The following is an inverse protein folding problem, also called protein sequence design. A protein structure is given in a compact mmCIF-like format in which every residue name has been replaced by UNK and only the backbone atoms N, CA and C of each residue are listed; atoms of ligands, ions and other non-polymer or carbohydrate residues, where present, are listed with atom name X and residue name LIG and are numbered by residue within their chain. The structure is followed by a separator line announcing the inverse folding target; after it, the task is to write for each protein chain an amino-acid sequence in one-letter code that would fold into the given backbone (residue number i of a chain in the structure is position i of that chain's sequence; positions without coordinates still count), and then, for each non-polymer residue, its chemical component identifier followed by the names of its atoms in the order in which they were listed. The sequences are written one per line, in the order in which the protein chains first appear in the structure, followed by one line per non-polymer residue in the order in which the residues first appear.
data_IF_282131124304
#
_entry.id   IF_282131124304
#
_cell.length_a   1.000
_cell.length_b   1.000
_cell.length_c   1.000
_cell.angle_alpha   90.00
_cell.angle_beta   90.00
_cell.angle_gamma   90.00
#
_symmetry.space_group_name_H-M   'P 1'
#
loop_
_entity.id
_entity.type
_entity.pdbx_description
1 polymer ?
#
# COMPACT_ATOMS: atom_id res chain seq x y z
N UNK A 1 45.90 -12.97 -5.36
CA UNK A 1 46.53 -12.91 -3.93
C UNK A 1 45.28 -11.77 -3.57
N UNK A 2 44.82 -10.87 -4.27
CA UNK A 2 43.82 -9.95 -3.48
C UNK A 2 42.24 -10.49 -3.29
N UNK A 3 41.97 -11.65 -3.91
CA UNK A 3 40.47 -12.07 -4.21
C UNK A 3 39.61 -10.70 -4.76
N UNK A 4 40.34 -10.73 -5.75
CA UNK A 4 39.66 -9.13 -6.90
C UNK A 4 39.85 -9.83 -8.12
N UNK A 5 39.08 -9.63 -9.23
CA UNK A 5 38.62 -9.36 -10.30
C UNK A 5 39.96 -8.82 -11.02
N UNK A 6 40.37 -8.98 -12.41
CA UNK A 6 41.12 -8.13 -12.97
C UNK A 6 40.19 -6.89 -13.30
N UNK A 7 39.21 -7.35 -13.47
CA UNK A 7 37.82 -6.15 -14.08
C UNK A 7 37.84 -5.05 -12.92
N UNK A 8 38.12 -5.63 -11.70
CA UNK A 8 37.94 -4.58 -10.35
C UNK A 8 39.02 -3.75 -10.12
N UNK A 9 40.14 -4.73 -9.93
CA UNK A 9 41.54 -3.91 -10.59
C UNK A 9 41.28 -2.65 -11.76
N UNK A 10 41.00 -2.87 -12.78
CA UNK A 10 40.47 -2.21 -13.65
C UNK A 10 39.89 -1.13 -13.78
N UNK A 11 38.74 -1.18 -12.83
CA UNK A 11 37.89 -0.36 -12.16
C UNK A 11 38.46 0.67 -11.51
N UNK A 12 39.17 0.05 -10.31
CA UNK A 12 39.97 1.00 -9.15
C UNK A 12 40.91 1.85 -9.89
N UNK A 13 42.09 1.56 -10.58
CA UNK A 13 42.55 2.25 -11.20
C UNK A 13 41.75 3.51 -12.25
N UNK A 14 40.65 3.60 -13.11
CA UNK A 14 39.66 4.36 -13.69
C UNK A 14 39.76 4.95 -12.57
N UNK A 15 38.90 4.90 -11.51
CA UNK A 15 38.59 5.45 -10.12
C UNK A 15 39.87 6.60 -9.84
N UNK A 16 40.39 6.24 -10.29
CA UNK A 16 42.05 6.85 -9.13
C UNK A 16 41.94 6.15 -7.90
N UNK A 17 41.38 4.98 -7.40
CA UNK A 17 41.85 4.54 -6.45
C UNK A 17 42.82 3.28 -5.89
N UNK A 18 43.68 3.22 -7.14
CA UNK A 18 44.70 2.52 -7.52
C UNK A 18 45.88 3.04 -8.28
N UNK A 19 46.87 3.27 -7.86
CA UNK A 19 48.16 4.01 -8.63
C UNK A 19 48.21 3.11 -9.39
N UNK A 20 48.06 3.14 -11.00
CA UNK A 20 48.35 2.51 -12.21
C UNK A 20 50.59 2.27 -11.78
N UNK A 21 50.81 1.16 -11.51
CA UNK A 21 52.36 0.43 -11.58
C UNK A 21 53.29 0.86 -12.60
N UNK A 22 54.23 0.77 -12.86
CA UNK A 22 55.31 0.70 -14.07
C UNK A 22 55.26 -0.53 -14.46
N UNK A 23 55.85 -0.37 -15.96
CA UNK A 23 55.74 -1.69 -16.68
C UNK A 23 56.73 -1.70 -17.18
N UNK A 24 57.26 -3.26 -16.06
CA UNK A 24 58.48 -4.20 -16.48
C UNK A 24 58.67 -4.64 -17.28
N UNK A 25 59.17 -5.34 -18.36
CA UNK A 25 59.38 -6.07 -19.30
C UNK A 25 57.41 -6.65 -19.93
N UNK A 26 57.15 -5.70 -20.54
CA UNK A 26 55.68 -5.15 -21.01
C UNK A 26 54.79 -5.50 -20.11
N UNK A 27 54.90 -5.81 -19.40
CA UNK A 27 53.41 -6.12 -17.83
C UNK A 27 53.50 -4.72 -16.89
N UNK A 28 52.48 -4.77 -16.07
CA UNK A 28 52.00 -3.68 -15.18
C UNK A 28 52.74 -4.74 -13.70
N UNK A 29 53.87 -4.08 -13.15
CA UNK A 29 54.13 -4.62 -11.77
C UNK A 29 53.76 -4.45 -10.55
N UNK A 30 53.03 -4.87 -10.18
CA UNK A 30 52.16 -4.48 -8.88
C UNK A 30 53.27 -4.91 -8.00
N UNK A 31 53.81 -3.96 -7.09
CA UNK A 31 54.63 -4.44 -5.88
C UNK A 31 53.75 -4.40 -4.62
N UNK A 32 54.04 -4.71 -3.17
CA UNK A 32 53.43 -4.86 -2.21
C UNK A 32 52.66 -4.14 -1.47
N UNK A 33 53.18 -2.67 -2.14
CA UNK A 33 51.80 -1.85 -1.80
C UNK A 33 50.27 -1.45 -2.51
N UNK A 34 51.04 -1.72 -3.79
CA UNK A 34 49.65 -1.56 -4.53
C UNK A 34 48.30 -3.02 -3.65
N UNK A 35 49.28 -4.14 -3.52
CA UNK A 35 48.57 -5.07 -2.92
C UNK A 35 47.80 -4.69 -1.79
N UNK A 36 48.47 -4.05 -0.52
CA UNK A 36 47.80 -3.23 0.51
C UNK A 36 46.88 -2.43 0.35
N UNK A 37 47.32 -1.68 -0.66
CA UNK A 37 45.45 -0.88 -1.48
C UNK A 37 44.67 -1.31 -1.47
N UNK A 38 44.90 -2.44 -2.55
CA UNK A 38 43.92 -3.22 -2.57
C UNK A 38 43.29 -3.47 -1.61
N UNK A 39 43.68 -4.56 -0.58
CA UNK A 39 43.02 -5.57 0.45
C UNK A 39 42.41 -4.02 1.45
N UNK A 40 42.86 -3.15 1.40
CA UNK A 40 41.93 -1.87 2.51
C UNK A 40 41.12 -1.03 1.32
N UNK A 41 40.88 -1.66 0.23
CA UNK A 41 39.98 -0.47 -0.64
C UNK A 41 38.82 -1.83 -0.29
N UNK A 42 38.70 -2.92 -0.69
CA UNK A 42 38.13 -3.96 -0.74
C UNK A 42 37.08 -4.04 1.02
N UNK A 43 38.30 -3.80 1.87
CA UNK A 43 37.79 -4.13 3.59
C UNK A 43 36.73 -2.92 3.53
N UNK A 44 36.85 -1.40 3.13
CA UNK A 44 36.06 -1.10 3.27
C UNK A 44 34.96 -0.95 2.68
N UNK A 45 34.72 -1.58 1.11
CA UNK A 45 33.89 -1.50 0.68
C UNK A 45 32.93 -2.83 1.06
N UNK A 46 33.53 -3.57 1.38
CA UNK A 46 32.64 -4.60 2.23
C UNK A 46 32.42 -4.39 3.52
N UNK A 47 32.40 -3.23 4.16
CA UNK A 47 31.64 -2.29 5.34
C UNK A 47 30.87 -1.74 4.87
N UNK A 48 30.66 -1.68 3.43
CA UNK A 48 28.92 -1.22 2.90
C UNK A 48 29.19 0.43 2.53
N UNK A 49 30.71 0.85 2.74
CA UNK A 49 31.10 2.22 2.02
C UNK A 49 31.06 2.01 0.32
N UNK A 50 30.18 3.43 -0.51
CA UNK A 50 30.68 3.03 -2.13
C UNK A 50 31.74 3.62 -2.31
N UNK A 51 32.56 3.19 -3.56
CA UNK A 51 33.34 3.16 -3.79
C UNK A 51 34.11 4.93 -4.33
N UNK A 52 33.08 5.70 -4.61
CA UNK A 52 33.59 7.10 -4.20
C UNK A 52 33.59 7.58 -3.05
N UNK A 53 32.93 7.36 -1.76
CA UNK A 53 33.40 7.46 -0.49
C UNK A 53 34.75 6.90 -0.37
N UNK A 54 35.23 5.61 -0.60
CA UNK A 54 36.73 4.92 -0.62
C UNK A 54 37.74 6.31 -0.99
N UNK A 55 37.17 6.52 -1.81
CA UNK A 55 38.34 7.38 -2.91
C UNK A 55 38.45 8.74 -1.94
N UNK A 56 37.44 9.49 -1.35
CA UNK A 56 37.85 10.56 -0.10
C UNK A 56 38.37 10.11 0.91
N UNK A 57 38.09 8.70 1.27
CA UNK A 57 38.76 8.19 2.98
C UNK A 57 40.07 7.62 2.31
N UNK A 58 40.44 7.39 1.28
CA UNK A 58 41.81 6.80 0.92
C UNK A 58 42.72 7.64 -0.39
N UNK A 59 42.27 8.87 -0.05
CA UNK A 59 43.31 9.65 -1.17
C UNK A 59 45.11 9.63 -1.38
N UNK A 60 45.09 9.75 -2.92
CA UNK A 60 46.35 9.52 -3.18
C UNK A 60 47.54 10.60 -2.84
N UNK A 61 47.27 11.78 -3.07
CA UNK A 61 48.46 12.66 -2.38
C UNK A 61 48.60 13.49 -1.65
N UNK A 62 47.11 13.49 -1.28
CA UNK A 62 46.80 14.38 0.52
C UNK A 62 46.21 13.43 1.49
N UNK A 63 46.94 14.31 2.66
CA UNK A 63 45.70 13.65 3.97
C UNK A 63 44.54 13.83 4.15
N UNK A 64 43.62 12.87 4.12
CA UNK A 64 42.20 12.33 3.87
C UNK A 64 42.12 13.41 5.22
N UNK A 65 40.78 14.61 5.12
CA UNK A 65 40.37 15.42 6.09
C UNK A 65 39.77 14.57 6.82
N UNK A 66 39.76 14.50 8.30
CA UNK A 66 39.75 13.62 9.05
C UNK A 66 38.28 13.81 9.54
N UNK A 67 37.71 14.95 9.56
CA UNK A 67 36.16 15.18 9.95
C UNK A 67 35.06 14.75 9.06
N UNK A 68 35.56 14.87 7.55
CA UNK A 68 34.66 14.77 6.41
C UNK A 68 34.75 13.48 5.96
N UNK A 69 35.82 12.61 6.36
CA UNK A 69 36.14 11.38 6.58
C UNK A 69 34.56 10.62 7.94
N UNK A 70 35.22 11.10 9.27
CA UNK A 70 33.82 10.75 10.26
C UNK A 70 32.74 10.94 10.15
N UNK A 71 32.47 11.73 9.15
CA UNK A 71 31.19 12.66 8.99
C UNK A 71 30.69 11.03 7.80
N UNK A 72 31.36 11.29 6.57
CA UNK A 72 30.90 10.14 6.31
C UNK A 72 30.75 8.99 5.91
N UNK A 73 31.35 8.48 7.17
CA UNK A 73 31.35 7.00 7.78
C UNK A 73 29.89 6.98 8.65
N UNK A 74 29.36 8.21 9.77
CA UNK A 74 28.29 8.44 10.18
C UNK A 74 27.30 8.04 9.38
N UNK A 75 27.45 8.97 8.19
CA UNK A 75 25.88 9.21 7.34
C UNK A 75 25.70 7.40 6.73
N UNK A 76 27.41 6.85 6.48
CA UNK A 76 26.57 5.09 6.18
C UNK A 76 26.22 4.66 7.21
N UNK A 77 27.09 4.53 8.07
CA UNK A 77 26.44 3.63 9.24
C UNK A 77 24.61 4.20 9.87
N UNK A 78 24.20 5.55 9.70
CA UNK A 78 23.14 5.76 9.76
C UNK A 78 22.26 5.39 8.72
N UNK A 79 22.67 5.29 7.62
CA UNK A 79 21.98 4.56 6.50
C UNK A 79 21.62 2.69 6.97
N UNK A 80 22.67 2.08 7.17
CA UNK A 80 22.61 0.45 7.08
C UNK A 80 21.42 0.58 8.72
N UNK A 81 21.73 1.52 9.73
CA UNK A 81 20.78 1.14 10.81
C UNK A 81 19.07 1.82 10.50
N UNK A 82 19.09 2.79 9.80
CA UNK A 82 17.65 2.65 9.11
C UNK A 82 17.22 1.32 8.47
N UNK A 83 18.37 0.79 7.31
CA UNK A 83 17.72 -0.45 6.71
C UNK A 83 17.56 -1.78 8.03
N UNK A 84 18.51 -2.05 8.83
CA UNK A 84 18.59 -2.61 9.88
C UNK A 84 16.92 -2.59 10.69
N UNK A 85 16.60 -1.14 10.99
CA UNK A 85 15.20 -1.03 11.45
C UNK A 85 13.70 -1.53 10.09
N UNK A 86 13.89 -0.87 8.93
CA UNK A 86 13.25 -1.90 8.35
C UNK A 86 13.27 -2.86 8.30
N UNK A 87 14.47 -4.11 8.42
CA UNK A 87 14.13 -5.14 8.09
C UNK A 87 13.58 -6.01 9.03
N UNK A 88 13.88 -5.30 10.33
CA UNK A 88 13.10 -6.23 11.71
C UNK A 88 11.59 -5.28 11.33
N UNK A 89 11.30 -4.70 11.30
CA UNK A 89 9.81 -4.28 10.74
C UNK A 89 9.61 -4.72 10.25
N UNK A 90 9.89 -5.45 8.83
CA UNK A 90 9.52 -6.61 7.49
C UNK A 90 9.44 -7.60 8.39
N UNK A 91 10.64 -8.21 9.16
CA UNK A 91 10.20 -9.83 9.79
C UNK A 91 9.32 -9.35 11.11
N UNK A 92 9.38 -8.60 11.71
CA UNK A 92 7.68 -8.67 12.76
C UNK A 92 6.38 -8.81 11.79
N UNK A 93 6.21 -8.12 10.61
CA UNK A 93 5.42 -8.67 10.07
C UNK A 93 4.82 -10.17 9.58
N UNK A 94 6.23 -10.68 9.15
CA UNK A 94 6.04 -12.08 8.62
C UNK A 94 5.71 -13.05 9.85
N UNK A 95 6.83 -12.74 11.31
CA UNK A 95 6.02 -13.18 12.11
C UNK A 95 4.43 -12.96 12.43
N UNK A 96 3.87 -12.50 12.42
CA UNK A 96 2.10 -11.89 12.92
C UNK A 96 1.57 -12.82 11.30
N UNK A 97 2.13 -12.99 10.14
CA UNK A 97 1.73 -13.95 9.36
C UNK A 97 1.78 -15.68 9.71
N UNK A 98 2.92 -15.65 10.04
CA UNK A 98 2.92 -17.03 9.94
C UNK A 98 2.44 -17.57 11.52
N UNK A 99 2.01 -16.88 12.66
CA UNK A 99 1.27 -17.29 13.98
C UNK A 99 -0.12 -17.35 13.35
N UNK A 100 -0.72 -16.69 12.35
CA UNK A 100 -1.77 -16.23 11.82
C UNK A 100 -2.51 -17.59 11.09
N UNK A 101 -0.94 -17.81 9.82
CA UNK A 101 -1.71 -19.18 9.28
C UNK A 101 -1.88 -20.68 10.07
N UNK A 102 -0.44 -20.47 11.29
CA UNK A 102 -0.52 -21.83 12.33
C UNK A 102 -1.71 -21.61 13.33
N UNK A 103 -2.80 -20.54 13.19
CA UNK A 103 -4.30 -20.94 14.13
C UNK A 103 -5.15 -21.36 12.87
N UNK A 104 -4.98 -21.53 11.84
CA UNK A 104 -5.34 -21.92 11.11
C UNK A 104 -6.74 -20.70 10.09
N UNK A 105 -6.11 -19.58 10.25
CA UNK A 105 -6.57 -18.52 9.46
C UNK A 105 -6.33 -17.91 8.38
N UNK A 106 -7.29 -17.90 7.51
CA UNK A 106 -6.63 -17.39 6.27
C UNK A 106 -6.06 -16.15 6.03
N UNK A 107 -4.86 -16.12 5.22
CA UNK A 107 -3.64 -15.20 4.93
C UNK A 107 -4.41 -13.95 4.13
N UNK A 108 -6.00 -13.22 4.59
CA UNK A 108 -6.12 -12.07 3.92
C UNK A 108 -5.65 -10.68 4.57
N UNK A 109 -5.58 -9.61 3.44
CA UNK A 109 -4.67 -8.12 4.56
C UNK A 109 -6.15 -7.81 4.93
N UNK A 110 -7.47 -8.58 4.93
CA UNK A 110 -8.53 -7.85 5.17
C UNK A 110 -9.20 -9.09 6.43
N UNK A 111 -9.70 -8.19 7.85
CA UNK A 111 -9.88 -9.35 8.90
C UNK A 111 -10.90 -10.07 8.81
N UNK A 112 -10.82 -11.62 9.23
CA UNK A 112 -11.90 -12.80 9.43
C UNK A 112 -13.16 -11.98 9.36
N UNK A 113 -13.69 -11.13 10.24
CA UNK A 113 -14.94 -10.70 10.89
C UNK A 113 -15.96 -10.25 9.19
N UNK A 114 -14.77 -9.27 8.07
CA UNK A 114 -15.41 -8.76 7.06
C UNK A 114 -15.25 -10.16 5.63
N UNK A 115 -14.48 -10.97 6.07
CA UNK A 115 -14.49 -11.99 4.87
C UNK A 115 -15.65 -12.81 5.33
N UNK A 116 -16.11 -13.40 6.08
CA UNK A 116 -17.18 -13.74 6.46
C UNK A 116 -18.75 -12.96 6.11
N UNK A 117 -18.35 -11.86 6.54
CA UNK A 117 -19.70 -11.02 6.42
C UNK A 117 -19.68 -11.29 4.63
N UNK A 118 -19.22 -10.87 4.01
CA UNK A 118 -18.69 -11.19 2.28
C UNK A 118 -19.78 -12.54 1.92
N UNK A 119 -19.19 -13.65 2.63
CA UNK A 119 -19.37 -15.09 2.08
C UNK A 119 -20.69 -15.48 2.52
N UNK A 120 -21.16 -14.63 3.98
CA UNK A 120 -22.60 -14.83 4.27
C UNK A 120 -23.85 -13.92 3.09
N UNK A 121 -23.05 -12.76 2.68
CA UNK A 121 -24.15 -11.48 1.51
C UNK A 121 -24.04 -12.43 0.29
N UNK A 122 -22.74 -12.79 -0.32
CA UNK A 122 -22.87 -14.06 -1.15
C UNK A 122 -23.69 -15.42 -1.16
N UNK A 123 -23.94 -15.74 -0.80
CA UNK A 123 -24.68 -16.86 -0.21
C UNK A 123 -26.07 -16.53 -0.36
N UNK A 124 -26.63 -15.24 0.64
CA UNK A 124 -28.07 -14.81 0.89
C UNK A 124 -28.06 -14.11 -0.97
N UNK A 125 -27.63 -14.01 -1.82
CA UNK A 125 -27.41 -13.17 -3.40
C UNK A 125 -28.26 -14.41 -3.60
N UNK A 126 -28.24 -15.30 -4.04
CA UNK A 126 -28.35 -16.48 -4.95
C UNK A 126 -28.68 -16.09 -6.67
N UNK A 127 -28.36 -14.90 -6.77
CA UNK A 127 -28.24 -14.63 -8.47
C UNK A 127 -26.18 -14.13 -9.09
N UNK A 128 -26.37 -14.83 -10.05
CA UNK A 128 -24.33 -14.80 -10.84
C UNK A 128 -24.42 -13.42 -10.53
N UNK A 129 -25.07 -12.85 -10.99
CA UNK A 129 -24.93 -10.99 -11.31
C UNK A 129 -24.46 -10.02 -10.11
N UNK A 130 -25.41 -10.54 -8.76
CA UNK A 130 -24.99 -10.03 -7.30
C UNK A 130 -23.69 -10.56 -6.58
N UNK A 131 -23.51 -11.84 -6.93
CA UNK A 131 -22.32 -12.57 -6.68
C UNK A 131 -21.27 -12.04 -7.39
N UNK A 132 -21.27 -11.40 -8.36
CA UNK A 132 -19.91 -10.50 -9.15
C UNK A 132 -19.74 -9.33 -8.47
N UNK A 133 -20.94 -8.13 -8.05
CA UNK A 133 -20.85 -7.34 -7.17
C UNK A 133 -19.90 -7.63 -5.91
N UNK A 134 -20.68 -8.81 -5.35
CA UNK A 134 -20.22 -9.00 -3.82
C UNK A 134 -18.59 -9.18 -3.72
N UNK A 135 -17.91 -9.86 -4.88
CA UNK A 135 -16.61 -10.69 -5.28
C UNK A 135 -15.91 -9.08 -5.70
N UNK A 136 -16.68 -7.81 -6.54
CA UNK A 136 -15.82 -7.13 -6.61
C UNK A 136 -15.68 -6.08 -5.90
N UNK A 137 -16.79 -6.04 -5.07
CA UNK A 137 -16.75 -4.77 -3.51
C UNK A 137 -15.13 -5.64 -2.62
N UNK A 138 -15.50 -6.58 -2.59
CA UNK A 138 -14.74 -7.65 -2.04
C UNK A 138 -13.13 -6.84 -2.18
N UNK A 139 -12.81 -7.04 -3.64
CA UNK A 139 -11.57 -6.79 -4.01
C UNK A 139 -11.34 -5.59 -3.66
N UNK A 140 -12.06 -4.71 -3.90
CA UNK A 140 -11.95 -3.04 -3.29
C UNK A 140 -11.17 -2.75 -2.38
N UNK A 141 -11.95 -3.52 -1.57
CA UNK A 141 -12.20 -3.83 0.72
C UNK A 141 -10.34 -4.48 0.56
N UNK A 142 -10.33 -5.42 -0.07
CA UNK A 142 -8.38 -5.80 -0.18
C UNK A 142 -7.62 -5.06 -0.67
N UNK A 143 -8.09 -4.50 -2.01
CA UNK A 143 -7.06 -3.51 -2.37
C UNK A 143 -6.92 -2.51 -1.44
N UNK A 144 -7.93 -1.67 -0.74
CA UNK A 144 -7.75 -0.91 0.36
C UNK A 144 -7.31 -1.37 1.92
N UNK A 145 -7.12 -2.35 1.74
CA UNK A 145 -6.47 -3.29 3.30
C UNK A 145 -5.14 -3.19 2.83
N UNK A 146 -4.49 -3.72 1.96
CA UNK A 146 -3.77 -3.62 1.51
C UNK A 146 -2.62 -2.21 1.39
N UNK A 147 -3.55 -1.24 1.13
CA UNK A 147 -2.67 -0.21 1.57
C UNK A 147 -2.96 0.80 3.12
N UNK A 148 -3.36 -0.24 3.55
CA UNK A 148 -3.21 0.19 5.22
C UNK A 148 -4.98 1.14 5.54
N UNK A 149 -5.67 0.90 4.61
CA UNK A 149 -6.85 1.29 4.80
C UNK A 149 -8.11 0.78 5.31
N UNK A 150 -7.68 0.14 6.63
CA UNK A 150 -8.92 -1.18 7.32
C UNK A 150 -9.39 -0.21 8.42
N UNK A 151 -10.87 0.49 8.95
CA UNK A 151 -11.40 1.16 9.73
C UNK A 151 -10.71 0.19 11.17
N UNK A 152 -10.88 0.59 12.40
CA UNK A 152 -10.47 -0.61 13.17
C UNK A 152 -11.93 -1.11 13.76
N UNK A 153 -13.16 -0.03 13.75
CA UNK A 153 -14.29 -0.39 13.95
C UNK A 153 -15.53 -1.15 13.30
N UNK A 154 -14.39 -1.39 12.07
CA UNK A 154 -15.82 -2.04 11.00
C UNK A 154 -16.32 -3.74 11.53
N UNK A 155 -15.31 -4.46 12.17
CA UNK A 155 -15.69 -5.57 13.09
C UNK A 155 -17.42 -5.27 14.16
N UNK A 156 -18.01 -4.24 14.89
CA UNK A 156 -18.25 -3.85 15.40
C UNK A 156 -19.58 -3.45 15.03
N UNK A 157 -19.01 -2.58 13.60
CA UNK A 157 -20.17 -2.33 12.74
C UNK A 157 -21.24 -3.68 11.89
N UNK A 158 -20.09 -4.76 11.17
CA UNK A 158 -20.64 -5.89 11.08
C UNK A 158 -21.43 -6.61 12.06
N UNK A 159 -21.11 -6.85 13.58
CA UNK A 159 -21.66 -7.69 14.11
C UNK A 159 -22.71 -7.12 14.81
N UNK A 160 -23.19 -5.36 14.64
CA UNK A 160 -24.33 -4.31 14.67
C UNK A 160 -25.55 -5.05 13.97
N UNK A 161 -24.70 -5.36 12.55
CA UNK A 161 -25.92 -5.91 11.20
C UNK A 161 -26.40 -7.28 11.48
N UNK A 162 -28.05 -7.10 11.44
CA UNK A 162 -29.10 -8.07 11.97
C UNK A 162 -28.91 -8.44 10.68
N UNK A 163 -29.18 -10.03 11.25
CA UNK A 163 -29.09 -11.04 10.11
C UNK A 163 -30.66 -10.60 8.79
N UNK A 164 -31.48 -10.02 9.36
CA UNK A 164 -32.84 -9.43 8.48
C UNK A 164 -32.22 -8.20 7.67
N UNK A 165 -31.31 -7.57 7.91
CA UNK A 165 -30.88 -6.51 7.37
C UNK A 165 -29.74 -6.78 6.43
N UNK A 166 -29.03 -8.27 6.76
CA UNK A 166 -27.82 -8.68 5.76
C UNK A 166 -28.85 -9.29 4.59
N UNK A 167 -29.92 -10.04 4.60
CA UNK A 167 -31.09 -10.58 3.55
C UNK A 167 -31.34 -9.07 3.14
N UNK A 168 -31.44 -8.12 3.47
CA UNK A 168 -32.17 -6.85 2.41
C UNK A 168 -30.64 -5.91 1.88
N UNK A 169 -30.00 -6.73 2.57
CA UNK A 169 -28.53 -5.63 1.72
C UNK A 169 -28.06 -7.09 0.40
N UNK A 170 -28.31 -7.89 0.78
CA UNK A 170 -28.08 -8.95 -0.73
C UNK A 170 -29.09 -9.00 -1.34
N UNK A 171 -30.66 -8.26 -1.54
CA UNK A 171 -31.90 -8.03 -2.15
C UNK A 171 -31.02 -6.69 -2.89
N UNK A 172 -30.48 -5.51 -2.38
CA UNK A 172 -30.29 -4.44 -3.06
C UNK A 172 -28.98 -4.85 -3.77
N UNK A 173 -28.39 -5.25 -3.54
CA UNK A 173 -27.21 -6.33 -4.23
C UNK A 173 -27.64 -6.65 -5.42
N UNK A 174 -28.73 -7.74 -5.36
CA UNK A 174 -29.01 -8.32 -6.81
C UNK A 174 -29.84 -7.14 -7.27
N UNK A 175 -30.74 -6.17 -6.92
CA UNK A 175 -31.11 -4.92 -7.72
C UNK A 175 -29.81 -4.10 -8.74
N UNK A 176 -28.93 -3.64 -7.85
CA UNK A 176 -28.05 -2.74 -8.00
C UNK A 176 -27.00 -3.83 -9.51
N UNK A 177 -26.88 -5.32 -9.31
CA UNK A 177 -26.22 -5.55 -9.86
C UNK A 177 -27.24 -5.84 -11.40
N UNK A 178 -28.64 -6.03 -11.04
CA UNK A 178 -29.64 -6.10 -12.71
C UNK A 178 -30.06 -4.96 -13.00
N UNK A 179 -29.65 -3.79 -12.65
CA UNK A 179 -30.00 -2.33 -13.08
C UNK A 179 -29.61 -2.10 -14.71
N UNK A 180 -28.06 -2.77 -15.29
CA UNK A 180 -28.31 -2.55 -16.51
C UNK A 180 -28.65 -3.62 -17.63
N UNK A 181 -29.54 -4.61 -16.93
CA UNK A 181 -30.65 -5.31 -17.83
C UNK A 181 -32.11 -5.04 -17.66
N UNK A 182 -32.43 -3.56 -16.95
CA UNK A 182 -33.99 -3.08 -17.22
C UNK A 182 -33.90 -1.80 -18.23
N UNK A 183 -35.23 -1.75 -18.48
CA UNK A 183 -35.54 -0.45 -19.30
C UNK A 183 -35.18 0.84 -18.19
N UNK A 184 -35.12 1.93 -19.16
CA UNK A 184 -34.65 2.93 -18.59
C UNK A 184 -35.79 3.64 -17.58
N UNK A 185 -37.43 2.83 -18.08
CA UNK A 185 -38.03 3.64 -16.66
C UNK A 185 -37.65 3.08 -15.40
N UNK A 186 -37.59 1.29 -15.85
CA UNK A 186 -37.42 0.78 -14.48
C UNK A 186 -36.03 0.95 -14.14
N UNK A 187 -34.66 1.17 -14.67
CA UNK A 187 -33.55 1.74 -13.86
C UNK A 187 -33.57 3.04 -13.20
N UNK A 188 -34.69 3.91 -13.40
CA UNK A 188 -34.83 5.18 -12.89
C UNK A 188 -35.64 4.82 -11.31
N UNK A 189 -36.73 3.75 -11.32
CA UNK A 189 -37.47 3.42 -10.12
C UNK A 189 -36.86 2.33 -9.73
N UNK A 190 -35.53 1.88 -10.04
CA UNK A 190 -34.58 0.59 -9.21
C UNK A 190 -33.89 1.50 -8.66
N UNK A 191 -33.22 3.06 -9.40
CA UNK A 191 -32.44 3.91 -8.56
C UNK A 191 -32.56 4.35 -7.65
N UNK A 192 -34.43 5.08 -7.60
CA UNK A 192 -34.91 5.87 -6.74
C UNK A 192 -35.07 4.53 -5.40
N UNK A 193 -35.46 3.18 -5.47
CA UNK A 193 -35.47 2.27 -4.50
C UNK A 193 -34.49 1.76 -3.76
N UNK A 194 -33.37 1.59 -4.88
CA UNK A 194 -31.84 1.39 -4.19
C UNK A 194 -31.51 2.64 -3.31
N UNK A 195 -31.64 3.87 -3.41
CA UNK A 195 -31.40 4.89 -3.20
C UNK A 195 -31.98 5.09 -1.40
N UNK A 196 -33.23 5.31 -1.37
CA UNK A 196 -34.22 4.83 -0.47
C UNK A 196 -34.10 3.60 0.73
N UNK A 197 -33.83 2.46 0.85
CA UNK A 197 -33.51 1.45 1.21
C UNK A 197 -31.83 1.69 1.43
N UNK A 198 -30.98 1.91 0.58
CA UNK A 198 -29.40 2.02 0.98
C UNK A 198 -29.36 3.37 2.08
N UNK A 199 -29.97 4.10 2.01
CA UNK A 199 -30.43 5.38 2.81
C UNK A 199 -30.49 4.85 4.27
N UNK A 200 -31.93 4.74 4.43
CA UNK A 200 -32.57 4.02 5.53
C UNK A 200 -31.71 3.47 6.50
N UNK A 201 -30.91 2.36 5.76
CA UNK A 201 -29.18 1.66 6.32
C UNK A 201 -29.03 1.84 6.58
N UNK A 202 -28.25 3.36 6.09
CA UNK A 202 -27.13 3.93 6.69
C UNK A 202 -28.11 4.84 7.79
N UNK A 203 -29.06 5.36 7.91
CA UNK A 203 -29.74 5.71 9.13
C UNK A 203 -29.83 4.84 10.27
N UNK A 204 -29.72 3.92 10.20
CA UNK A 204 -30.59 2.86 11.09
C UNK A 204 -29.08 2.35 11.85
N UNK A 205 -27.84 2.74 10.82
CA UNK A 205 -26.60 2.13 11.32
C UNK A 205 -25.66 3.11 11.07
N UNK A 206 -26.00 4.73 11.46
CA UNK A 206 -25.27 6.00 11.33
C UNK A 206 -24.26 6.19 11.96
N UNK A 207 -24.59 5.84 13.75
CA UNK A 207 -23.36 6.08 14.50
C UNK A 207 -22.25 4.98 14.18
N UNK A 208 -22.03 3.64 13.25
CA UNK A 208 -21.50 2.66 13.44
C UNK A 208 -20.89 3.13 11.94
N UNK A 209 -21.76 3.42 10.93
CA UNK A 209 -21.32 4.18 9.99
C UNK A 209 -20.25 5.55 10.04
N UNK A 210 -20.70 6.29 10.97
CA UNK A 210 -19.82 7.67 10.89
C UNK A 210 -18.72 7.11 11.62
N UNK A 211 -18.81 6.36 12.85
CA UNK A 211 -17.72 5.67 13.62
C UNK A 211 -16.39 5.18 12.56
N UNK A 212 -16.95 4.11 11.58
CA UNK A 212 -15.86 3.56 10.70
C UNK A 212 -15.38 5.04 9.77
N UNK A 213 -16.23 5.74 9.17
CA UNK A 213 -15.54 6.89 8.34
C UNK A 213 -14.41 7.90 9.05
N UNK A 214 -15.19 7.94 10.23
CA UNK A 214 -14.18 8.90 11.27
C UNK A 214 -12.95 8.33 11.48
N UNK A 215 -12.43 7.17 11.00
CA UNK A 215 -10.93 6.55 11.05
C UNK A 215 -10.57 6.74 9.85
N UNK A 216 -10.79 7.62 8.73
CA UNK A 216 -10.20 7.33 7.10
C UNK A 216 -9.48 8.29 7.32
N UNK A 217 -8.63 8.31 6.33
CA UNK A 217 -7.42 9.50 6.50
C UNK A 217 -7.64 10.54 6.29
N UNK A 218 -6.93 11.96 6.58
CA UNK A 218 -7.85 13.48 6.51
C UNK A 218 -6.21 14.07 5.87
N UNK A 219 -6.73 15.53 5.10
CA UNK A 219 -5.75 15.94 4.57
C UNK A 219 -5.27 15.06 3.16
N UNK A 220 -3.96 15.57 2.50
CA UNK A 220 -3.52 15.09 1.38
C UNK A 220 -3.78 13.68 1.18
N UNK A 221 -3.33 12.53 2.47
CA UNK A 221 -4.08 11.27 2.33
C UNK A 221 -4.73 10.55 1.94
N UNK A 222 -6.06 11.53 2.82
CA UNK A 222 -7.26 11.21 2.47
C UNK A 222 -7.84 11.57 1.27
N UNK A 223 -7.40 12.57 0.74
CA UNK A 223 -7.90 12.99 -0.95
C UNK A 223 -7.00 11.66 -1.57
N UNK A 224 -5.95 11.27 -1.58
CA UNK A 224 -5.35 10.26 -2.12
C UNK A 224 -5.94 8.84 -2.46
N UNK A 225 -6.61 8.45 -1.21
CA UNK A 225 -7.32 7.21 -0.78
C UNK A 225 -8.72 7.76 -1.33
N UNK A 226 -9.37 8.75 -1.46
CA UNK A 226 -10.95 9.07 -2.11
C UNK A 226 -10.48 9.12 -3.73
N UNK A 227 -9.94 9.35 -4.12
CA UNK A 227 -9.44 9.51 -5.31
C UNK A 227 -9.51 7.75 -5.68
N UNK A 228 -8.22 7.58 -5.10
CA UNK A 228 -8.04 5.26 -5.43
C UNK A 228 -9.34 5.13 -6.22
N UNK A 229 -10.50 5.12 -4.58
CA UNK A 229 -11.74 4.56 -4.51
C UNK A 229 -12.73 4.73 -5.37
N UNK A 230 -12.61 6.49 -5.51
CA UNK A 230 -13.30 6.43 -6.94
C UNK A 230 -13.05 5.89 -8.47
N UNK A 231 -11.90 5.43 -8.70
CA UNK A 231 -11.07 4.87 -9.64
C UNK A 231 -11.29 3.26 -9.88
N UNK A 232 -11.45 2.78 -8.61
CA UNK A 232 -11.90 1.58 -8.49
C UNK A 232 -13.07 1.12 -8.31
N UNK A 233 -14.48 1.94 -8.02
CA UNK A 233 -15.23 1.80 -8.38
C UNK A 233 -15.89 2.16 -9.88
N UNK A 234 -15.19 3.52 -10.79
CA UNK A 234 -15.54 3.52 -12.00
C UNK A 234 -14.96 2.26 -12.75
N UNK A 235 -13.93 1.42 -12.04
CA UNK A 235 -13.26 -0.10 -13.14
C UNK A 235 -14.41 -0.69 -12.98
N UNK A 236 -14.83 -1.06 -11.31
CA UNK A 236 -15.67 -1.57 -10.96
C UNK A 236 -17.35 -2.15 -11.75
N UNK A 237 -17.92 -0.71 -11.62
CA UNK A 237 -19.00 -0.43 -12.28
C UNK A 237 -18.75 0.34 -13.36
N UNK A 238 -18.92 -0.50 -14.84
CA UNK A 238 -18.82 0.80 -16.14
C UNK A 238 -19.92 1.30 -16.29
N UNK A 239 -21.13 0.62 -15.84
CA UNK A 239 -22.52 0.87 -16.40
C UNK A 239 -23.43 2.29 -15.89
N UNK A 240 -23.61 3.12 -17.02
CA UNK A 240 -24.79 4.39 -16.77
C UNK A 240 -25.56 4.04 -15.71
N UNK A 241 -26.15 3.04 -15.31
CA UNK A 241 -27.09 3.17 -14.44
C UNK A 241 -26.80 2.83 -13.02
N UNK A 242 -25.59 2.14 -13.10
CA UNK A 242 -25.35 1.83 -11.77
C UNK A 242 -24.17 2.95 -11.21
N UNK A 243 -23.54 3.87 -12.20
CA UNK A 243 -23.24 5.02 -12.00
C UNK A 243 -23.41 5.79 -11.51
N UNK A 244 -25.11 6.16 -12.15
CA UNK A 244 -25.93 7.20 -11.55
C UNK A 244 -26.40 6.21 -9.83
N UNK A 245 -26.69 5.89 -9.99
CA UNK A 245 -26.91 5.50 -8.24
C UNK A 245 -25.87 5.55 -7.30
N UNK A 246 -24.84 5.27 -7.97
CA UNK A 246 -23.19 5.51 -6.90
C UNK A 246 -23.40 6.99 -6.61
N UNK A 247 -23.40 7.86 -7.53
CA UNK A 247 -23.73 9.20 -7.79
C UNK A 247 -24.60 10.06 -7.26
N UNK A 248 -25.79 9.60 -6.93
CA UNK A 248 -26.31 9.65 -6.12
C UNK A 248 -26.62 9.22 -4.63
N UNK A 249 -26.04 8.10 -4.50
CA UNK A 249 -25.83 7.83 -2.97
C UNK A 249 -25.04 8.66 -2.32
N UNK A 250 -24.04 8.84 -3.01
CA UNK A 250 -22.50 9.71 -2.22
C UNK A 250 -22.96 11.02 -2.04
N UNK A 251 -23.91 11.86 -2.91
CA UNK A 251 -24.19 12.88 -2.89
C UNK A 251 -25.10 13.15 -1.66
N UNK A 252 -25.87 12.04 -1.39
CA UNK A 252 -26.80 11.80 -0.67
C UNK A 252 -26.01 11.83 0.77
N UNK A 253 -25.30 11.06 0.90
CA UNK A 253 -23.93 10.87 1.99
C UNK A 253 -22.85 12.34 2.64
N UNK A 254 -23.00 13.06 1.29
CA UNK A 254 -22.59 14.12 1.58
C UNK A 254 -22.97 15.32 2.07
N UNK A 255 -24.16 15.18 1.94
CA UNK A 255 -25.23 16.13 2.12
C UNK A 255 -25.94 16.14 3.69
N UNK A 256 -25.73 14.64 4.21
CA UNK A 256 -25.96 14.13 5.52
C UNK A 256 -24.97 14.97 6.88
N UNK A 257 -26.47 15.86 7.44
CA UNK A 257 -25.90 16.54 8.71
C UNK A 257 -24.70 16.10 9.95
N UNK A 258 -24.43 14.80 9.86
CA UNK A 258 -23.52 13.92 10.81
C UNK A 258 -22.62 13.28 9.83
N UNK A 259 -22.79 12.83 8.76
CA UNK A 259 -21.53 11.89 7.71
C UNK A 259 -21.29 12.94 7.33
N UNK A 260 -22.29 13.78 6.22
CA UNK A 260 -21.47 14.98 5.51
C UNK A 260 -20.06 15.77 5.44
N UNK A 261 -19.82 16.14 6.97
CA UNK A 261 -18.76 17.11 7.66
C UNK A 261 -17.53 15.77 7.83
N UNK A 262 -17.69 14.68 8.29
CA UNK A 262 -16.72 13.41 8.78
C UNK A 262 -16.42 12.85 7.26
N UNK A 263 -17.16 13.35 5.64
CA UNK A 263 -16.40 12.58 4.98
C UNK A 263 -15.91 13.79 4.10
N UNK A 264 -15.92 15.27 4.37
CA UNK A 264 -15.52 16.35 3.86
C UNK A 264 -13.55 16.27 4.50
N UNK A 265 -14.10 15.85 5.61
CA UNK A 265 -12.23 15.85 6.14
C UNK A 265 -11.58 15.02 5.18
N UNK A 266 -11.95 14.19 4.93
CA UNK A 266 -10.89 13.06 4.43
C UNK A 266 -11.18 13.16 2.75
N UNK A 267 -12.28 13.40 2.23
CA UNK A 267 -12.17 13.51 0.81
C UNK A 267 -12.10 15.03 0.33
N UNK A 268 -12.32 15.88 1.43
CA UNK A 268 -12.36 17.14 0.86
C UNK A 268 -13.63 18.14 0.37
N UNK A 269 -13.64 19.55 0.13
CA UNK A 269 -15.11 19.83 -0.63
C UNK A 269 -15.17 19.67 -1.72
N UNK A 270 -14.56 18.87 -2.11
CA UNK A 270 -15.21 19.17 -4.58
C UNK A 270 -15.00 17.51 -4.52
N UNK A 271 -15.50 16.49 -3.61
CA UNK A 271 -15.73 14.91 -4.31
C UNK A 271 -17.04 14.83 -4.59
N UNK A 272 -16.64 14.24 -6.27
CA UNK A 272 -18.01 13.74 -6.77
C UNK A 272 -17.25 12.60 -7.69
N UNK A 273 -18.34 11.93 -7.65
CA UNK A 273 -18.16 10.41 -9.01
C UNK A 273 -18.24 10.99 -10.19
#
# INVERSE_FOLDING_TARGET
MAGTTTRAVRHYHRLGLLPVPPVVGGRRDYGLEHLARLLRIRWLAESGLRLSQIAEILPEQQPSDRDAVLESLRATRATIDAQVAQLHAQQKRIDVLIETVERGERLSPVPTVIEQFYDDVESATESMEGSKVIRGERRIMTFLATQGFTPRNTADFLDAVSQEDRVLFAQLVVEFATLPQRTPQEQKEGIDHLLQESLRMIDRYKKYVADVLAQLPTGRTGRAAWSIMQRLYELQFSHPSQQAYLQEYMKAMFADEEIGPILRRSAGEGWSL
#
